data_IF_523494349231
#
_entry.id   IF_523494349231
#
_cell.length_a   1.000
_cell.length_b   1.000
_cell.length_c   1.000
_cell.angle_alpha   90.00
_cell.angle_beta   90.00
_cell.angle_gamma   90.00
#
_symmetry.space_group_name_H-M   'P 1'
#
loop_
_entity.id
_entity.type
_entity.pdbx_description
1 polymer ?
#
# COMPACT_ATOMS: atom_id res chain seq x y z
N UNK A 1 16.92 13.28 -2.31
CA UNK A 1 15.95 13.73 -3.18
C UNK A 1 14.87 13.27 -3.78
N UNK A 2 14.00 13.70 -3.57
CA UNK A 2 12.14 13.50 -3.47
C UNK A 2 12.55 13.18 -5.04
N UNK A 3 11.88 12.34 -5.57
CA UNK A 3 11.69 12.12 -7.14
C UNK A 3 10.16 12.47 -7.46
N UNK A 4 9.88 13.61 -8.17
CA UNK A 4 8.48 14.54 -7.97
C UNK A 4 8.16 13.83 -9.15
N UNK A 5 7.07 13.05 -9.10
CA UNK A 5 5.76 12.33 -10.50
C UNK A 5 5.33 13.73 -10.70
N UNK A 6 4.97 13.72 -12.07
CA UNK A 6 4.30 14.27 -12.62
C UNK A 6 2.42 13.31 -12.52
N UNK A 7 2.50 11.70 -12.11
CA UNK A 7 1.90 11.39 -12.20
C UNK A 7 2.61 9.85 -11.54
N UNK A 8 1.32 9.02 -10.61
CA UNK A 8 2.42 7.67 -10.68
C UNK A 8 1.35 6.69 -10.35
N UNK A 9 1.38 5.07 -10.71
CA UNK A 9 0.25 4.43 -10.57
C UNK A 9 0.59 3.24 -9.55
N UNK A 10 0.49 2.93 -8.57
CA UNK A 10 0.54 1.51 -7.99
C UNK A 10 -0.55 0.28 -7.80
N UNK A 11 -0.21 -0.61 -7.89
CA UNK A 11 -0.98 -2.02 -7.87
C UNK A 11 -0.38 -2.82 -6.76
N UNK A 12 -1.05 -3.38 -5.47
CA UNK A 12 -0.89 -4.68 -4.55
C UNK A 12 -1.83 -5.49 -5.28
N UNK A 13 -0.94 -6.64 -5.60
CA UNK A 13 -1.87 -8.07 -6.12
C UNK A 13 -1.24 -8.75 -4.70
N UNK A 14 -2.33 -9.87 -4.97
CA UNK A 14 -2.18 -11.12 -4.06
C UNK A 14 -1.33 -12.30 -4.76
N UNK A 15 -0.76 -13.39 -3.89
CA UNK A 15 -0.04 -14.33 -4.99
C UNK A 15 -0.86 -15.33 -5.77
N UNK A 16 -1.92 -14.72 -5.63
CA UNK A 16 -3.06 -15.38 -6.94
C UNK A 16 -3.41 -14.24 -7.54
N UNK A 17 -2.59 -12.98 -8.05
CA UNK A 17 -3.15 -12.32 -8.87
C UNK A 17 -4.08 -11.05 -8.60
N UNK A 18 -5.49 -11.53 -7.41
CA UNK A 18 -6.08 -10.36 -6.83
C UNK A 18 -5.52 -9.25 -6.18
N UNK A 19 -6.49 -8.00 -6.97
CA UNK A 19 -5.84 -6.56 -6.73
C UNK A 19 -6.52 -6.92 -5.52
N UNK A 20 -5.09 -6.17 -4.51
CA UNK A 20 -5.38 -5.81 -3.26
C UNK A 20 -5.48 -4.24 -2.66
N UNK A 21 -5.28 -3.50 -3.38
CA UNK A 21 -4.58 -2.15 -3.22
C UNK A 21 -4.50 -1.60 -4.61
N UNK A 22 -4.92 -0.76 -5.02
CA UNK A 22 -4.84 0.34 -6.07
C UNK A 22 -4.97 1.75 -6.26
N UNK A 23 -3.34 2.47 -5.99
CA UNK A 23 -3.41 3.92 -5.84
C UNK A 23 -2.87 4.49 -6.99
N UNK A 24 -3.30 5.78 -7.16
CA UNK A 24 -2.54 6.80 -8.07
C UNK A 24 -2.49 8.11 -7.76
N UNK A 25 -1.88 8.66 -8.09
CA UNK A 25 -1.43 10.19 -7.40
C UNK A 25 -0.49 11.08 -8.39
N UNK A 26 0.26 12.02 -7.45
CA UNK A 26 0.86 13.15 -7.80
C UNK A 26 2.70 12.99 -7.20
N UNK A 27 2.29 12.96 -5.67
CA UNK A 27 3.01 12.98 -5.10
C UNK A 27 3.18 11.46 -4.05
N UNK A 28 4.16 11.00 -3.87
CA UNK A 28 4.51 9.13 -3.41
C UNK A 28 4.04 9.05 -2.17
N UNK A 29 3.04 8.35 -1.49
CA UNK A 29 2.12 8.03 -0.06
C UNK A 29 3.45 7.49 0.63
N UNK A 30 3.89 7.77 1.97
CA UNK A 30 4.65 7.01 2.48
C UNK A 30 4.44 6.00 3.39
N UNK A 31 3.26 5.57 3.13
CA UNK A 31 2.47 4.60 4.08
C UNK A 31 1.59 4.08 2.70
N UNK A 32 1.34 2.47 2.88
CA UNK A 32 0.14 1.92 1.72
C UNK A 32 -0.37 1.01 3.11
N UNK A 33 -1.71 1.27 3.00
CA UNK A 33 -2.81 0.60 3.51
C UNK A 33 -3.42 -0.46 2.99
N UNK A 34 -3.32 -1.89 2.91
CA UNK A 34 -4.18 -2.76 2.68
C UNK A 34 -4.70 -3.56 3.62
N UNK A 35 -5.66 -4.42 3.46
CA UNK A 35 -6.32 -5.90 3.97
C UNK A 35 -5.16 -6.99 3.67
N UNK A 36 -4.71 -8.04 4.31
CA UNK A 36 -4.20 -8.75 3.91
C UNK A 36 -5.33 -10.15 3.27
N UNK A 37 -4.45 -11.16 2.19
CA UNK A 37 -5.11 -12.55 2.10
C UNK A 37 -4.64 -13.38 3.67
N UNK A 38 -5.15 -13.88 4.37
CA UNK A 38 -5.82 -14.65 5.23
C UNK A 38 -4.44 -16.38 4.67
N UNK A 39 -3.55 -16.13 5.32
CA UNK A 39 -2.57 -18.03 4.29
C UNK A 39 -1.60 -17.17 2.93
N UNK A 40 -1.36 -16.03 2.73
CA UNK A 40 -0.46 -15.56 1.53
C UNK A 40 0.59 -14.93 2.28
N UNK A 41 1.87 -15.79 1.78
CA UNK A 41 2.93 -15.22 2.26
C UNK A 41 3.26 -14.18 1.65
N UNK A 42 3.21 -14.49 0.40
CA UNK A 42 3.81 -13.03 -0.80
C UNK A 42 2.72 -12.09 -1.62
N UNK A 43 3.49 -11.08 -1.63
CA UNK A 43 2.25 -9.88 -2.86
C UNK A 43 3.48 -9.58 -3.62
N UNK A 44 2.85 -8.68 -4.36
CA UNK A 44 3.97 -8.48 -5.31
C UNK A 44 2.79 -6.89 -5.90
N UNK A 45 3.72 -5.61 -6.35
CA UNK A 45 3.84 -4.92 -5.98
C UNK A 45 4.13 -4.47 -7.37
N UNK A 46 3.31 -3.88 -8.35
CA UNK A 46 3.34 -2.90 -9.59
C UNK A 46 3.31 -1.62 -9.28
N UNK A 47 4.90 -0.74 -10.13
CA UNK A 47 4.58 0.50 -9.77
C UNK A 47 4.95 0.93 -10.85
N UNK A 48 4.37 2.11 -11.49
CA UNK A 48 4.74 3.31 -12.51
C UNK A 48 4.81 4.19 -12.44
N UNK A 49 5.34 5.33 -12.98
CA UNK A 49 5.26 6.35 -13.33
C UNK A 49 5.72 7.37 -14.26
N UNK A 50 5.22 9.04 -14.43
CA UNK A 50 6.33 9.05 -15.19
C UNK A 50 6.44 11.11 -14.23
N UNK A 51 7.76 11.53 -15.05
CA UNK A 51 8.04 12.55 -14.18
C UNK A 51 7.60 13.81 -14.80
N UNK A 52 8.42 14.86 -14.30
CA UNK A 52 7.71 16.14 -14.71
C UNK A 52 7.77 16.70 -16.56
N UNK A 53 9.11 16.15 -16.65
CA UNK A 53 9.89 16.22 -18.05
C UNK A 53 9.35 15.19 -19.06
N UNK A 54 8.07 14.00 -18.77
CA UNK A 54 7.54 13.39 -19.56
C UNK A 54 8.14 11.84 -19.83
N UNK A 55 8.83 11.70 -18.93
CA UNK A 55 10.10 10.58 -18.63
C UNK A 55 9.30 9.46 -18.10
N UNK A 56 8.96 8.36 -18.18
CA UNK A 56 7.87 7.17 -17.90
C UNK A 56 9.25 6.31 -17.20
N UNK A 57 8.90 6.49 -15.90
CA UNK A 57 9.47 5.15 -15.22
C UNK A 57 9.14 3.90 -16.07
N UNK A 58 9.89 2.84 -16.24
CA UNK A 58 9.27 1.27 -16.32
C UNK A 58 8.86 0.45 -15.34
N UNK A 59 8.35 0.20 -15.15
CA UNK A 59 6.80 -0.83 -14.63
C UNK A 59 8.02 -1.70 -13.47
N UNK A 60 7.88 -1.16 -12.68
CA UNK A 60 8.66 -2.11 -11.43
C UNK A 60 7.81 -3.13 -10.55
N UNK A 61 8.03 -4.42 -10.72
CA UNK A 61 7.50 -5.43 -9.98
C UNK A 61 8.49 -5.80 -8.76
N UNK A 62 7.70 -5.72 -7.96
CA UNK A 62 8.56 -6.05 -6.54
C UNK A 62 7.39 -6.89 -5.84
N UNK A 63 8.47 -8.08 -5.32
CA UNK A 63 7.89 -9.09 -4.34
C UNK A 63 8.34 -8.87 -3.26
N UNK A 64 7.32 -8.90 -1.88
CA UNK A 64 7.17 -8.31 -0.78
C UNK A 64 6.48 -9.76 0.04
N UNK A 65 7.46 -10.24 0.68
CA UNK A 65 7.05 -10.73 1.83
C UNK A 65 5.97 -10.38 2.53
N UNK A 66 5.10 -11.21 3.26
CA UNK A 66 4.52 -10.72 4.24
C UNK A 66 4.98 -11.46 5.63
N UNK A 67 5.74 -10.40 6.44
CA UNK A 67 5.28 -11.19 7.71
C UNK A 67 4.70 -11.74 7.99
N UNK A 68 4.77 -13.19 8.73
CA UNK A 68 3.84 -13.65 9.62
C UNK A 68 2.76 -12.41 10.42
N UNK A 69 1.75 -12.55 9.80
CA UNK A 69 0.68 -10.96 10.39
C UNK A 69 0.28 -11.59 11.51
N UNK A 70 1.32 -11.52 12.75
CA UNK A 70 0.28 -11.70 14.31
C UNK A 70 -0.85 -10.78 13.94
N UNK A 71 -2.18 -11.54 14.00
CA UNK A 71 -3.45 -10.74 14.24
C UNK A 71 -2.88 -9.54 15.33
N UNK A 72 -3.27 -8.45 14.38
CA UNK A 72 -3.54 -7.17 14.87
C UNK A 72 -4.26 -7.43 15.98
N UNK A 73 -3.99 -7.41 17.54
CA UNK A 73 -4.86 -7.55 18.27
C UNK A 73 -6.24 -5.83 18.71
N UNK A 74 -7.38 -6.01 17.96
CA UNK A 74 -8.06 -5.11 17.69
C UNK A 74 -8.06 -4.21 19.11
N UNK A 75 -7.35 -2.93 18.81
CA UNK A 75 -7.20 -2.36 19.68
C UNK A 75 -8.29 -2.33 20.49
N UNK A 76 -8.59 -2.33 22.18
CA UNK A 76 -10.14 -2.41 22.49
C UNK A 76 -10.77 -0.74 22.36
N UNK A 77 -11.93 -0.87 21.52
CA UNK A 77 -12.63 0.35 21.53
C UNK A 77 -12.82 1.06 23.18
N UNK A 78 -11.96 2.17 22.98
CA UNK A 78 -12.34 2.71 24.13
C UNK A 78 -13.60 3.27 24.02
N UNK A 79 -14.82 2.90 24.60
CA UNK A 79 -16.15 3.32 25.03
C UNK A 79 -15.97 4.30 26.33
N UNK A 80 -16.07 5.77 25.47
CA UNK A 80 -15.49 6.86 26.23
C UNK A 80 -17.20 7.13 26.84
N UNK A 81 -17.02 6.59 28.11
CA UNK A 81 -17.94 6.92 28.79
C UNK A 81 -18.08 8.32 29.17
N UNK A 82 -18.69 9.44 28.88
CA UNK A 82 -19.15 10.53 29.35
C UNK A 82 -18.80 10.67 31.16
N UNK A 83 -17.97 11.26 31.35
CA UNK A 83 -18.40 12.36 32.95
C UNK A 83 -18.41 13.87 32.98
N UNK A 84 -19.50 14.32 32.76
CA UNK A 84 -19.82 15.77 32.99
C UNK A 84 -19.43 15.79 34.35
N UNK A 85 -18.82 17.01 34.40
CA UNK A 85 -18.48 17.77 35.56
C UNK A 85 -19.23 19.19 35.52
#
# INVERSE_FOLDING_TARGET
TFFSFKSWSLELLSEHGESLLQQNGRDLPLVLEFVPVAGEEKLFLNFTGEDRLGNRLEKVHMEITVPELKPMEKTPQVDSWVQDF
#
